data_IF_574371414981
#
_entry.id   IF_574371414981
#
_cell.length_a   1.000
_cell.length_b   1.000
_cell.length_c   1.000
_cell.angle_alpha   90.00
_cell.angle_beta   90.00
_cell.angle_gamma   90.00
#
_symmetry.space_group_name_H-M   'P 1'
#
loop_
_entity.id
_entity.type
_entity.pdbx_description
1 polymer ?
#
# COMPACT_ATOMS: atom_id res chain seq x y z
N UNK A 1 -76.97 -0.83 26.74
CA UNK A 1 -76.43 -0.27 25.64
C UNK A 1 -75.31 0.47 25.39
N UNK A 2 -75.44 1.55 26.91
CA UNK A 2 -74.00 2.84 27.05
C UNK A 2 -72.60 2.01 27.00
N UNK A 3 -72.27 1.09 27.97
CA UNK A 3 -70.83 0.41 28.20
C UNK A 3 -70.23 0.02 26.72
N UNK A 4 -71.07 -0.61 25.81
CA UNK A 4 -70.70 -1.12 24.47
C UNK A 4 -69.65 0.23 23.54
N UNK A 5 -70.54 1.57 23.32
CA UNK A 5 -69.62 2.46 23.28
C UNK A 5 -68.83 3.33 23.73
N UNK A 6 -68.42 3.28 24.51
CA UNK A 6 -66.94 3.57 25.24
C UNK A 6 -66.11 2.41 25.01
N UNK A 7 -66.13 1.41 25.06
CA UNK A 7 -65.29 0.22 24.60
C UNK A 7 -64.98 0.30 22.97
N UNK A 8 -65.54 0.08 22.68
CA UNK A 8 -65.60 0.62 20.80
C UNK A 8 -65.01 1.56 20.61
N UNK A 9 -65.08 2.71 21.10
CA UNK A 9 -64.25 4.17 21.06
C UNK A 9 -62.76 3.99 21.83
N UNK A 10 -62.56 3.49 22.68
CA UNK A 10 -61.02 3.07 23.35
C UNK A 10 -60.56 2.05 22.43
N UNK A 11 -61.23 0.94 21.64
CA UNK A 11 -60.21 0.17 20.82
C UNK A 11 -60.32 0.85 19.45
N UNK A 12 -60.97 2.05 19.25
CA UNK A 12 -60.53 2.77 17.72
C UNK A 12 -59.63 3.42 18.09
N UNK A 13 -59.76 4.03 19.31
CA UNK A 13 -58.45 5.32 19.71
C UNK A 13 -57.23 4.31 19.61
N UNK A 14 -57.09 3.05 20.56
CA UNK A 14 -55.92 2.34 20.13
C UNK A 14 -55.82 1.84 18.95
N UNK A 15 -56.40 1.99 18.34
CA UNK A 15 -55.79 1.34 16.73
C UNK A 15 -55.20 2.64 16.07
N UNK A 16 -55.98 3.34 15.83
CA UNK A 16 -55.55 4.86 15.51
C UNK A 16 -54.03 4.89 16.15
N UNK A 17 -53.46 5.19 17.18
CA UNK A 17 -52.33 4.85 18.07
C UNK A 17 -51.36 4.18 17.30
N UNK A 18 -51.69 2.43 17.35
CA UNK A 18 -51.06 1.93 16.74
C UNK A 18 -50.64 1.74 15.53
N UNK A 19 -51.93 2.43 14.65
CA UNK A 19 -51.21 2.49 12.92
C UNK A 19 -50.42 3.91 13.03
N UNK A 20 -50.80 5.12 13.93
CA UNK A 20 -49.82 6.29 13.74
C UNK A 20 -48.44 5.68 14.27
N UNK A 21 -48.23 5.41 15.20
CA UNK A 21 -46.99 4.42 16.14
C UNK A 21 -46.59 4.02 14.68
N UNK A 22 -46.65 2.45 14.14
CA UNK A 22 -46.50 1.79 13.06
C UNK A 22 -46.01 2.49 11.60
N UNK A 23 -46.38 3.34 11.29
CA UNK A 23 -46.63 4.40 10.48
C UNK A 23 -45.40 4.99 10.43
N UNK A 24 -44.99 5.53 11.67
CA UNK A 24 -43.78 6.51 11.97
C UNK A 24 -42.42 5.64 12.01
N UNK A 25 -42.73 4.34 12.72
CA UNK A 25 -41.81 3.64 12.90
C UNK A 25 -41.13 3.12 11.16
N UNK A 26 -42.13 2.81 10.24
CA UNK A 26 -41.85 2.30 9.18
C UNK A 26 -40.74 3.28 8.16
N UNK A 27 -41.35 4.76 8.29
CA UNK A 27 -41.05 6.22 7.93
C UNK A 27 -39.54 5.94 8.25
N UNK A 28 -39.36 6.14 9.19
CA UNK A 28 -37.81 5.99 9.86
C UNK A 28 -37.10 4.96 9.35
N UNK A 29 -37.58 4.17 9.31
CA UNK A 29 -37.12 2.57 8.73
C UNK A 29 -36.46 2.84 7.74
N UNK A 30 -37.68 3.18 6.57
CA UNK A 30 -37.16 3.22 5.11
C UNK A 30 -36.53 4.56 4.76
N UNK A 31 -36.63 5.76 5.75
CA UNK A 31 -35.71 6.99 5.42
C UNK A 31 -34.23 6.53 6.16
N UNK A 32 -34.01 5.88 6.91
CA UNK A 32 -32.55 5.22 7.27
C UNK A 32 -31.85 4.22 6.65
N UNK A 33 -33.07 3.74 5.63
CA UNK A 33 -32.37 2.80 4.54
C UNK A 33 -32.50 3.31 3.21
N UNK A 34 -32.76 4.15 2.64
CA UNK A 34 -32.93 4.62 1.88
C UNK A 34 -32.11 6.04 1.41
N UNK A 35 -31.30 6.59 2.82
CA UNK A 35 -30.42 7.88 2.94
C UNK A 35 -29.09 6.97 2.69
N UNK A 36 -28.93 7.39 1.45
CA UNK A 36 -27.24 7.44 1.00
C UNK A 36 -26.65 8.76 1.29
N UNK A 37 -27.12 9.62 1.41
CA UNK A 37 -26.64 10.92 1.81
C UNK A 37 -25.84 10.89 3.48
N UNK A 38 -25.05 10.86 3.44
CA UNK A 38 -24.04 10.78 5.09
C UNK A 38 -22.81 11.84 4.62
N UNK A 39 -23.72 12.82 5.77
CA UNK A 39 -22.75 14.12 6.25
C UNK A 39 -21.54 13.95 6.71
N UNK A 40 -20.23 13.79 6.02
CA UNK A 40 -19.27 13.58 6.59
C UNK A 40 -18.79 14.74 7.10
N UNK A 41 -17.94 14.98 8.05
CA UNK A 41 -17.50 16.63 9.10
C UNK A 41 -16.67 16.57 8.31
N UNK A 42 -16.61 16.59 6.97
CA UNK A 42 -15.29 17.10 5.66
C UNK A 42 -15.70 18.16 5.42
N UNK A 43 -14.92 19.49 5.83
CA UNK A 43 -15.43 20.92 5.43
C UNK A 43 -14.10 21.33 4.24
N UNK A 44 -13.44 20.20 3.48
CA UNK A 44 -12.25 20.08 2.80
C UNK A 44 -12.24 19.38 1.57
N UNK A 45 -12.09 20.25 0.25
CA UNK A 45 -12.12 19.93 -1.06
C UNK A 45 -10.86 19.28 -1.57
N UNK A 46 -10.20 18.75 -0.49
CA UNK A 46 -8.92 17.94 -1.11
C UNK A 46 -9.19 16.66 -0.20
N UNK A 47 -10.03 16.58 0.13
CA UNK A 47 -10.36 15.10 0.51
C UNK A 47 -11.70 14.22 0.75
N UNK A 48 -11.66 12.96 -0.04
CA UNK A 48 -12.43 11.82 -0.14
C UNK A 48 -12.35 10.99 0.59
N UNK A 49 -13.70 10.44 0.86
CA UNK A 49 -13.83 9.16 1.27
C UNK A 49 -14.40 7.87 0.69
N UNK A 50 -13.44 7.20 0.19
CA UNK A 50 -14.00 6.00 0.06
C UNK A 50 -14.72 4.71 0.29
N UNK A 51 -14.41 4.84 1.44
CA UNK A 51 -15.61 3.87 2.10
C UNK A 51 -16.03 3.97 3.59
N UNK A 52 -17.04 4.16 3.84
CA UNK A 52 -18.02 4.92 4.79
C UNK A 52 -18.73 4.25 6.08
N UNK A 53 -18.19 4.11 6.99
CA UNK A 53 -18.47 3.29 8.73
C UNK A 53 -20.02 3.81 8.91
N UNK A 54 -20.91 3.06 9.10
CA UNK A 54 -22.14 3.88 9.55
C UNK A 54 -22.22 2.85 11.10
N UNK A 55 -21.86 3.78 12.13
CA UNK A 55 -21.98 2.92 13.54
C UNK A 55 -23.52 2.92 13.53
N UNK A 56 -23.81 1.49 14.38
CA UNK A 56 -25.46 1.18 14.07
C UNK A 56 -26.08 2.17 15.19
N UNK A 57 -26.85 3.25 15.29
CA UNK A 57 -27.16 4.31 16.28
C UNK A 57 -28.63 4.28 15.76
N UNK A 58 -29.41 4.06 17.53
CA UNK A 58 -30.91 3.72 16.72
C UNK A 58 -31.31 5.14 17.53
N UNK A 59 -30.79 6.24 17.10
CA UNK A 59 -30.71 8.04 17.17
C UNK A 59 -31.01 8.46 16.61
N UNK A 60 -31.42 9.46 15.72
CA UNK A 60 -33.21 9.44 15.48
C UNK A 60 -33.40 10.72 14.75
N UNK A 61 -34.51 10.04 14.19
CA UNK A 61 -35.56 11.49 13.36
C UNK A 61 -34.41 12.34 12.36
N UNK A 62 -33.28 12.59 12.18
CA UNK A 62 -32.51 13.18 11.76
C UNK A 62 -31.11 12.59 10.70
N UNK A 63 -30.36 13.28 9.48
CA UNK A 63 -29.75 12.80 9.30
C UNK A 63 -28.44 11.79 9.89
N UNK A 64 -27.97 10.81 9.35
CA UNK A 64 -27.43 10.04 10.45
C UNK A 64 -25.73 10.43 10.03
N UNK A 65 -24.84 10.33 11.51
CA UNK A 65 -23.43 10.76 11.12
C UNK A 65 -22.74 9.31 10.56
N UNK A 66 -21.40 9.79 9.88
CA UNK A 66 -21.31 8.40 9.09
C UNK A 66 -19.49 9.09 9.25
N UNK A 67 -18.74 8.46 9.47
CA UNK A 67 -17.12 8.35 9.83
C UNK A 67 -16.24 7.23 8.59
N UNK A 68 -15.26 8.15 7.37
CA UNK A 68 -14.49 7.55 6.85
C UNK A 68 -13.24 6.60 7.20
N UNK A 69 -13.83 5.33 6.63
CA UNK A 69 -12.44 4.43 6.69
C UNK A 69 -11.55 4.69 6.09
N UNK A 70 -11.75 4.82 5.02
CA UNK A 70 -10.64 5.16 3.68
C UNK A 70 -10.90 6.53 3.21
N UNK A 71 -9.85 7.14 4.06
CA UNK A 71 -9.29 8.66 3.47
C UNK A 71 -8.25 8.71 2.34
N UNK A 72 -8.52 9.46 1.04
CA UNK A 72 -8.14 9.60 0.52
C UNK A 72 -7.77 11.34 0.31
N UNK A 73 -6.51 11.90 0.56
CA UNK A 73 -6.45 13.33 0.42
C UNK A 73 -5.12 13.64 -0.87
N UNK A 74 -6.09 14.42 -1.40
CA UNK A 74 -5.16 14.93 -2.53
C UNK A 74 -5.16 16.53 -2.57
N UNK A 75 -3.75 17.03 -2.72
CA UNK A 75 -4.01 18.51 -2.50
C UNK A 75 -3.53 19.04 -3.59
N UNK A 76 -3.49 18.11 -4.83
CA UNK A 76 -3.85 19.27 -6.11
C UNK A 76 -5.00 19.56 -6.44
N UNK A 77 -6.34 18.89 -5.37
CA UNK A 77 -7.33 19.17 -6.06
C UNK A 77 -7.82 21.03 -5.39
N UNK A 78 -7.31 21.52 -5.06
CA UNK A 78 -7.83 22.88 -3.98
C UNK A 78 -7.24 24.10 -5.22
N UNK A 79 -6.80 23.34 -6.45
CA UNK A 79 -7.05 24.80 -7.41
C UNK A 79 -5.58 24.86 -7.14
N UNK A 80 -4.88 25.50 -8.70
CA UNK A 80 -4.09 26.69 -8.56
C UNK A 80 -4.06 27.88 -8.05
N UNK A 81 -4.10 28.44 -6.76
CA UNK A 81 -4.38 29.64 -6.39
C UNK A 81 -4.67 29.23 -5.05
N UNK A 82 -4.58 28.86 -3.97
CA UNK A 82 -4.93 28.61 -2.87
C UNK A 82 -3.73 28.75 -2.30
N UNK A 83 -3.54 29.53 -1.03
CA UNK A 83 -2.07 29.53 -0.36
C UNK A 83 -1.31 28.26 0.36
N UNK A 84 -0.45 27.95 0.18
CA UNK A 84 -0.11 26.53 0.74
C UNK A 84 -0.08 26.69 2.47
N UNK A 85 -0.13 27.75 2.80
CA UNK A 85 -0.22 28.21 4.77
C UNK A 85 -2.21 27.90 4.67
N UNK A 86 -2.53 28.04 4.23
CA UNK A 86 -3.91 28.58 4.58
C UNK A 86 -4.07 26.75 4.20
N UNK A 87 -4.07 25.76 2.95
CA UNK A 87 -3.91 24.76 2.89
C UNK A 87 -3.67 24.05 4.04
N UNK A 88 -2.21 24.41 4.54
CA UNK A 88 -2.01 23.14 5.84
C UNK A 88 -2.39 23.63 6.94
N UNK A 89 -3.33 24.75 7.32
CA UNK A 89 -3.63 25.24 8.08
C UNK A 89 -5.09 24.23 8.50
N UNK A 90 -5.75 24.25 7.29
CA UNK A 90 -6.95 23.47 6.89
C UNK A 90 -6.67 21.61 7.16
N UNK A 91 -5.64 21.75 6.38
CA UNK A 91 -4.70 20.00 6.79
C UNK A 91 -4.70 19.54 8.22
N UNK A 92 -3.99 20.79 8.84
CA UNK A 92 -3.73 20.68 10.42
C UNK A 92 -5.14 20.46 11.20
N UNK A 93 -6.26 21.28 10.94
CA UNK A 93 -7.57 21.33 11.29
C UNK A 93 -8.06 20.00 11.36
N UNK A 94 -7.85 19.70 10.04
CA UNK A 94 -8.40 18.46 10.00
C UNK A 94 -8.29 16.96 10.63
N UNK A 95 -6.89 16.93 10.53
CA UNK A 95 -6.30 15.92 11.27
C UNK A 95 -6.34 16.21 12.35
N UNK A 96 -6.32 17.29 13.42
CA UNK A 96 -6.60 17.69 14.58
C UNK A 96 -8.36 17.33 15.51
N UNK A 97 -9.20 17.70 14.45
CA UNK A 97 -10.39 17.58 14.57
C UNK A 97 -11.36 16.23 14.12
N UNK A 98 -10.84 15.72 13.25
CA UNK A 98 -11.73 14.74 12.51
C UNK A 98 -11.58 13.39 14.20
N UNK A 99 -12.37 12.55 13.79
CA UNK A 99 -12.35 11.48 14.37
C UNK A 99 -11.93 10.21 14.02
N UNK A 100 -10.35 9.73 15.28
CA UNK A 100 -9.33 9.02 14.41
C UNK A 100 -9.73 7.68 14.37
N UNK A 101 -10.91 7.02 15.12
CA UNK A 101 -11.16 5.75 16.29
C UNK A 101 -11.75 4.69 14.92
N UNK A 102 -12.37 5.26 14.17
CA UNK A 102 -12.63 4.71 12.98
C UNK A 102 -12.07 4.35 10.91
N UNK A 103 -10.56 5.11 11.01
CA UNK A 103 -9.52 5.18 9.99
C UNK A 103 -8.91 4.31 10.11
N UNK A 104 -9.01 3.49 9.03
CA UNK A 104 -8.46 1.98 8.96
C UNK A 104 -6.98 2.59 7.69
N UNK A 105 -7.74 3.19 6.82
CA UNK A 105 -6.63 3.78 5.88
C UNK A 105 -6.56 4.91 4.82
N UNK A 106 -5.22 5.81 5.34
CA UNK A 106 -4.98 7.01 5.23
C UNK A 106 -3.92 7.37 3.92
N UNK A 107 -4.51 7.87 2.10
CA UNK A 107 -3.36 7.79 2.03
C UNK A 107 -3.96 9.45 1.11
N UNK A 108 -2.25 9.94 1.24
CA UNK A 108 -2.34 11.00 0.86
C UNK A 108 -1.37 11.60 -0.31
N UNK A 109 -1.69 11.76 -1.30
CA UNK A 109 -0.79 12.86 -2.71
C UNK A 109 -0.87 13.93 -2.74
N UNK A 110 0.48 14.30 -3.34
CA UNK A 110 0.43 15.93 -4.10
C UNK A 110 0.60 16.76 -2.98
N UNK A 111 1.19 16.32 -1.49
CA UNK A 111 1.06 17.51 -0.37
C UNK A 111 2.61 17.66 -0.16
N UNK A 112 3.05 18.42 -0.07
CA UNK A 112 4.38 18.90 -0.12
C UNK A 112 4.41 19.51 1.40
N UNK A 113 5.26 18.34 2.04
CA UNK A 113 5.63 18.30 3.69
C UNK A 113 7.01 18.64 3.64
N UNK A 114 7.79 19.52 3.46
CA UNK A 114 9.17 19.71 3.43
C UNK A 114 9.29 21.46 4.07
N UNK A 115 9.88 21.84 5.00
CA UNK A 115 10.12 23.07 5.94
C UNK A 115 9.97 24.14 4.74
N UNK A 116 8.94 25.01 5.31
CA UNK A 116 8.20 25.30 6.33
C UNK A 116 7.03 24.34 6.99
N UNK A 117 6.53 23.44 5.99
CA UNK A 117 5.26 23.13 5.92
C UNK A 117 5.75 21.75 6.04
N UNK A 118 5.18 21.33 7.62
CA UNK A 118 5.73 19.75 8.17
C UNK A 118 4.46 19.07 7.85
N UNK A 119 4.52 17.86 8.13
CA UNK A 119 3.44 16.57 8.23
C UNK A 119 2.78 16.59 9.66
N UNK A 120 1.59 16.91 9.68
CA UNK A 120 0.71 16.99 10.86
C UNK A 120 0.90 16.05 11.88
N UNK A 121 1.56 16.51 12.95
CA UNK A 121 1.77 15.66 14.07
C UNK A 121 0.41 14.85 14.86
N UNK A 122 -0.66 15.49 14.02
CA UNK A 122 -1.81 15.47 14.74
C UNK A 122 -2.17 13.42 13.99
N UNK A 123 -1.54 13.56 12.91
CA UNK A 123 -1.54 11.81 12.27
C UNK A 123 -1.50 11.01 13.18
N UNK A 124 -0.67 11.10 14.87
CA UNK A 124 -0.13 10.20 15.76
C UNK A 124 -1.56 9.75 16.31
N UNK A 125 -2.56 10.51 15.92
CA UNK A 125 -3.79 9.94 16.83
C UNK A 125 -4.63 8.80 15.97
N UNK A 126 -4.24 8.78 15.07
CA UNK A 126 -5.07 7.67 13.91
C UNK A 126 -4.04 6.36 14.17
N UNK A 127 -4.31 5.61 15.75
CA UNK A 127 -3.92 4.33 16.12
C UNK A 127 -4.36 3.13 15.31
N UNK A 128 -5.31 4.02 14.71
CA UNK A 128 -6.31 2.45 14.31
C UNK A 128 -5.97 2.24 12.82
N UNK A 129 -4.91 3.16 12.14
CA UNK A 129 -4.52 2.64 10.60
C UNK A 129 -3.88 1.15 10.46
N UNK A 130 -4.18 0.21 9.33
CA UNK A 130 -3.99 -0.42 8.87
C UNK A 130 -2.81 0.00 7.57
N UNK A 131 -3.28 0.96 6.87
CA UNK A 131 -2.51 1.24 5.75
C UNK A 131 -2.38 2.77 6.02
N UNK A 132 -0.94 3.32 5.64
CA UNK A 132 -0.22 4.21 5.30
C UNK A 132 0.27 4.79 3.74
N UNK A 133 -0.16 5.57 2.66
CA UNK A 133 0.28 5.60 1.58
C UNK A 133 0.58 6.99 1.78
N UNK A 134 1.89 6.68 1.35
CA UNK A 134 2.51 9.16 1.07
C UNK A 134 2.84 8.93 -0.27
N UNK A 135 2.27 9.35 -1.32
CA UNK A 135 3.05 9.75 -2.44
C UNK A 135 3.10 11.26 -2.83
N UNK A 136 4.51 11.20 -3.50
CA UNK A 136 4.73 13.25 -4.19
C UNK A 136 4.42 13.97 -2.82
N UNK A 137 5.35 13.67 -1.35
CA UNK A 137 5.20 14.52 -0.63
C UNK A 137 6.10 15.44 -0.36
N UNK A 138 6.88 15.63 -1.35
CA UNK A 138 8.62 15.97 -1.40
C UNK A 138 9.15 16.34 -0.47
N UNK A 139 9.12 15.16 0.99
CA UNK A 139 9.68 14.88 2.00
C UNK A 139 11.67 15.50 1.41
N UNK A 140 12.22 15.87 1.99
CA UNK A 140 13.69 15.70 2.30
C UNK A 140 14.11 14.60 3.33
N UNK A 141 15.33 14.72 3.18
CA UNK A 141 16.54 13.91 3.77
C UNK A 141 16.21 13.46 5.21
N UNK A 142 16.16 14.96 5.85
CA UNK A 142 16.26 15.47 7.12
C UNK A 142 14.86 16.07 7.25
N UNK A 143 14.18 15.69 6.81
CA UNK A 143 12.57 16.51 7.11
C UNK A 143 11.71 15.17 8.21
N UNK A 144 11.47 16.21 9.74
CA UNK A 144 11.21 14.79 10.61
C UNK A 144 9.57 14.63 10.30
N UNK A 145 9.40 13.32 9.72
CA UNK A 145 8.78 12.67 9.73
C UNK A 145 8.39 12.09 10.94
N UNK A 146 6.51 11.67 11.02
CA UNK A 146 5.95 11.34 12.12
C UNK A 146 7.24 10.02 12.84
N UNK A 147 6.68 9.88 14.02
CA UNK A 147 7.75 8.73 14.97
C UNK A 147 6.21 7.46 14.45
N UNK A 148 7.23 6.42 13.48
CA UNK A 148 6.21 5.42 13.27
C UNK A 148 6.09 4.46 13.91
N UNK A 149 6.75 4.43 15.76
CA UNK A 149 6.28 3.88 16.56
C UNK A 149 4.67 4.44 17.58
N UNK A 150 4.28 5.15 16.89
CA UNK A 150 3.04 5.53 17.35
C UNK A 150 1.63 4.90 16.46
N UNK A 151 2.31 4.37 15.86
CA UNK A 151 1.29 3.50 14.92
C UNK A 151 1.12 2.02 15.22
N UNK A 152 0.90 1.59 16.30
CA UNK A 152 0.68 0.03 16.22
C UNK A 152 -0.40 -0.72 15.44
N UNK A 153 -1.46 -0.76 15.37
CA UNK A 153 -2.00 -1.16 14.18
C UNK A 153 -2.03 -1.27 12.54
N UNK A 154 -0.86 -0.38 12.18
CA UNK A 154 -0.08 -0.65 10.89
C UNK A 154 -0.11 -1.72 10.48
N UNK A 155 -0.83 -2.77 10.39
CA UNK A 155 -0.92 -4.15 9.86
C UNK A 155 -2.87 -4.32 9.02
N UNK A 156 -2.72 -4.20 7.64
CA UNK A 156 -3.74 -5.20 7.27
C UNK A 156 -3.25 -5.03 5.96
N UNK A 157 -3.12 -6.20 5.23
CA UNK A 157 -4.01 -6.53 3.85
C UNK A 157 -4.87 -7.45 4.20
N UNK A 158 -6.08 -7.82 4.08
CA UNK A 158 -6.60 -9.40 3.29
C UNK A 158 -6.34 -9.69 2.17
N UNK A 159 -5.49 -10.29 2.14
CA UNK A 159 -5.40 -10.82 0.85
C UNK A 159 -6.02 -12.10 1.20
N UNK A 160 -6.94 -12.39 -0.13
CA UNK A 160 -7.35 -13.63 -0.23
C UNK A 160 -6.42 -14.80 -1.29
N UNK A 161 -5.95 -15.36 -1.20
CA UNK A 161 -4.96 -16.10 -1.79
C UNK A 161 -6.40 -17.73 -2.78
N UNK A 162 -6.90 -17.09 -3.83
CA UNK A 162 -7.41 -18.90 -4.03
C UNK A 162 -6.73 -19.49 -4.98
N UNK A 163 -5.88 -20.25 -3.54
CA UNK A 163 -4.54 -21.20 -3.95
C UNK A 163 -3.42 -21.25 -2.57
N UNK A 164 -3.98 -21.91 -1.63
CA UNK A 164 -3.35 -23.07 -0.64
C UNK A 164 -3.33 -22.02 0.36
N UNK A 165 -3.90 -22.69 1.86
CA UNK A 165 -4.12 -21.55 2.45
C UNK A 165 -2.85 -21.34 3.46
N UNK A 166 -2.59 -19.98 3.86
CA UNK A 166 -2.05 -19.43 5.12
C UNK A 166 -2.29 -17.66 4.87
N UNK A 167 -3.56 -17.63 5.80
CA UNK A 167 -3.27 -15.77 5.94
C UNK A 167 -2.22 -15.29 6.68
N UNK A 168 -1.68 -14.50 5.95
CA UNK A 168 -0.69 -14.04 6.37
C UNK A 168 -1.07 -12.21 6.56
N UNK A 169 -1.53 -11.50 7.56
CA UNK A 169 -1.77 -10.57 7.82
C UNK A 169 -0.67 -9.62 7.97
N UNK A 170 0.03 -8.89 6.48
CA UNK A 170 1.27 -8.68 6.38
C UNK A 170 0.82 -6.82 6.54
N UNK A 171 1.77 -6.63 6.91
CA UNK A 171 2.05 -4.93 7.76
C UNK A 171 2.62 -3.72 6.93
N UNK A 172 2.01 -3.25 6.14
CA UNK A 172 2.74 -2.13 5.15
C UNK A 172 2.91 -1.13 5.50
N UNK A 173 3.63 -0.40 5.11
CA UNK A 173 4.10 0.87 4.54
C UNK A 173 4.63 1.54 3.08
N UNK A 174 4.33 2.32 2.49
CA UNK A 174 4.20 2.60 1.10
C UNK A 174 4.26 4.14 1.19
N UNK A 175 5.27 4.10 0.52
CA UNK A 175 6.08 5.45 0.22
C UNK A 175 6.78 5.59 -1.19
N UNK A 176 6.26 6.74 -1.48
CA UNK A 176 6.37 7.29 -3.13
C UNK A 176 6.33 8.71 -3.54
N UNK A 177 7.25 8.73 -4.34
CA UNK A 177 7.63 9.92 -5.17
C UNK A 177 8.11 11.04 -4.22
N UNK A 178 9.35 10.39 -3.13
CA UNK A 178 10.10 11.48 -2.57
C UNK A 178 11.02 11.59 -3.22
N UNK A 179 11.27 13.35 -2.12
CA UNK A 179 12.51 13.68 -2.92
C UNK A 179 13.75 13.41 -2.20
N UNK A 180 14.22 12.19 -2.09
CA UNK A 180 15.32 12.22 -1.18
C UNK A 180 15.78 11.48 -1.56
N UNK A 181 17.48 11.79 -1.64
CA UNK A 181 18.62 11.59 -2.71
C UNK A 181 19.36 10.26 -1.89
N UNK A 182 19.09 9.69 -0.87
CA UNK A 182 19.73 8.72 -0.10
C UNK A 182 18.42 8.34 0.95
N UNK A 183 18.57 7.03 1.85
CA UNK A 183 17.56 6.44 2.41
C UNK A 183 17.81 7.18 3.70
N UNK A 184 16.18 8.13 4.03
CA UNK A 184 16.10 8.60 5.26
C UNK A 184 16.25 8.01 6.60
N UNK A 185 16.89 9.01 7.18
CA UNK A 185 17.09 8.18 8.84
C UNK A 185 15.79 7.68 9.18
N UNK A 186 14.48 9.19 9.36
CA UNK A 186 13.37 8.38 9.77
C UNK A 186 13.02 6.92 9.34
N UNK A 187 13.32 5.82 8.83
CA UNK A 187 13.29 4.46 8.82
C UNK A 187 14.45 3.88 9.11
N UNK A 188 15.01 4.31 10.32
CA UNK A 188 15.96 3.55 11.15
C UNK A 188 14.83 2.65 12.03
N UNK A 189 14.04 3.81 12.67
CA UNK A 189 13.02 3.26 13.54
C UNK A 189 11.28 3.20 12.79
N UNK A 190 11.29 1.75 12.01
CA UNK A 190 9.80 1.14 11.64
C UNK A 190 9.32 0.50 12.87
N UNK A 191 7.90 1.06 12.82
CA UNK A 191 6.63 0.56 13.62
C UNK A 191 7.29 -0.99 13.77
N UNK A 192 7.56 -1.69 15.48
CA UNK A 192 7.68 -2.62 15.62
C UNK A 192 7.12 -4.07 14.88
N UNK A 193 5.79 -4.11 14.19
CA UNK A 193 5.26 -4.78 13.82
C UNK A 193 5.23 -5.01 12.08
N UNK A 194 5.87 -3.95 11.49
CA UNK A 194 5.77 -3.62 9.77
C UNK A 194 6.55 -4.39 9.25
N UNK A 195 5.54 -5.27 8.35
CA UNK A 195 6.48 -6.25 7.51
C UNK A 195 7.07 -6.29 6.42
N UNK A 196 5.68 -5.20 5.59
CA UNK A 196 6.30 -4.95 4.44
C UNK A 196 6.49 -3.54 4.13
N UNK A 197 7.30 -3.50 3.39
CA UNK A 197 8.04 -1.76 2.88
C UNK A 197 7.90 -1.51 1.61
N UNK A 198 7.27 -0.81 1.07
CA UNK A 198 7.69 -0.40 -0.51
C UNK A 198 7.80 0.80 -0.04
N UNK A 199 9.04 1.56 -1.38
CA UNK A 199 9.68 2.30 -1.74
C UNK A 199 9.13 2.32 -3.37
N UNK A 200 8.63 3.59 -3.79
CA UNK A 200 8.71 4.06 -5.13
C UNK A 200 8.94 5.09 -5.90
N UNK A 201 9.28 4.70 -6.97
CA UNK A 201 9.91 6.45 -7.49
C UNK A 201 10.80 7.27 -6.48
N UNK A 202 11.59 6.80 -5.53
CA UNK A 202 12.68 7.68 -5.02
C UNK A 202 13.73 7.17 -5.72
N UNK A 203 14.80 8.88 -5.56
CA UNK A 203 16.19 8.38 -5.69
C UNK A 203 17.20 8.14 -4.60
N UNK A 204 17.43 6.64 -4.70
CA UNK A 204 18.17 5.82 -3.88
C UNK A 204 19.28 5.15 -4.05
N UNK A 205 20.06 6.13 -5.41
CA UNK A 205 21.02 5.83 -5.80
C UNK A 205 22.43 5.93 -4.88
N UNK A 206 22.66 6.74 -3.83
CA UNK A 206 23.46 6.66 -2.69
C UNK A 206 23.45 5.46 -1.96
N UNK A 207 24.66 4.93 -1.74
CA UNK A 207 25.08 3.82 -0.83
C UNK A 207 23.91 3.68 0.72
N UNK A 208 23.00 2.39 0.71
CA UNK A 208 22.59 2.61 2.03
C UNK A 208 23.58 2.41 3.47
N UNK A 209 22.68 2.79 4.04
CA UNK A 209 23.49 3.33 5.21
C UNK A 209 23.26 1.20 6.27
N UNK A 210 24.49 1.11 7.00
CA UNK A 210 24.20 0.20 7.36
C UNK A 210 23.09 -0.51 8.22
N UNK A 211 22.67 0.82 9.13
CA UNK A 211 21.43 0.57 10.23
C UNK A 211 20.56 -0.57 9.71
N UNK A 212 20.25 0.00 7.69
CA UNK A 212 18.84 -0.88 7.19
C UNK A 212 19.41 -2.78 7.55
N UNK A 213 20.57 -3.47 7.85
CA UNK A 213 20.44 -4.94 8.36
C UNK A 213 20.05 -4.72 9.76
N UNK A 214 20.35 -3.69 10.79
CA UNK A 214 20.30 -4.11 11.98
C UNK A 214 18.94 -3.75 12.24
N UNK A 215 18.46 -2.69 11.68
CA UNK A 215 16.86 -2.25 11.87
C UNK A 215 15.80 -2.40 11.98
N UNK A 216 15.71 -3.47 10.54
CA UNK A 216 14.68 -4.14 9.76
C UNK A 216 14.51 -5.00 9.94
N UNK A 217 14.67 -5.53 10.69
CA UNK A 217 14.76 -7.02 11.45
C UNK A 217 13.37 -7.51 10.93
N UNK A 218 12.80 -7.06 10.98
CA UNK A 218 10.62 -7.52 10.91
C UNK A 218 10.85 -7.66 9.41
N UNK A 219 10.99 -7.38 8.78
CA UNK A 219 10.49 -6.61 7.55
C UNK A 219 10.65 -8.74 6.32
N UNK A 220 9.83 -8.66 6.21
CA UNK A 220 9.89 -10.10 5.36
C UNK A 220 9.15 -10.06 3.70
N UNK A 221 8.87 -8.48 3.79
CA UNK A 221 8.41 -8.42 1.99
C UNK A 221 8.71 -6.89 1.93
N UNK A 222 10.25 -6.13 0.88
CA UNK A 222 10.75 -5.40 0.42
C UNK A 222 10.26 -4.93 -1.22
N UNK A 223 9.77 -3.91 -1.66
CA UNK A 223 9.60 -3.82 -2.82
C UNK A 223 10.70 -2.35 -2.89
N UNK A 224 11.11 -2.08 -3.74
CA UNK A 224 12.31 -0.91 -3.79
C UNK A 224 12.04 -1.24 -5.38
N UNK A 225 11.06 -0.26 -6.13
CA UNK A 225 10.89 -0.41 -7.24
C UNK A 225 10.69 1.48 -8.03
N UNK A 226 11.68 1.23 -9.07
CA UNK A 226 11.75 2.67 -9.80
C UNK A 226 12.76 3.27 -8.80
N UNK A 227 13.59 3.33 -7.81
CA UNK A 227 14.64 4.13 -7.15
C UNK A 227 15.64 4.26 -7.67
N UNK A 228 16.22 4.23 -8.87
CA UNK A 228 17.18 4.14 -9.81
C UNK A 228 18.22 3.22 -8.71
N UNK A 229 18.31 2.37 -8.30
CA UNK A 229 19.51 1.69 -7.17
C UNK A 229 20.33 0.87 -8.62
N UNK A 230 21.87 1.75 -8.69
CA UNK A 230 22.93 1.09 -9.53
C UNK A 230 23.79 -0.66 -8.94
N UNK A 231 23.48 -0.60 -7.90
CA UNK A 231 23.83 -2.23 -7.49
C UNK A 231 23.09 -2.73 -6.54
N UNK A 232 22.35 -3.96 -5.97
CA UNK A 232 22.03 -4.13 -4.68
C UNK A 232 22.66 -3.98 -3.82
N UNK A 233 22.09 -3.05 -2.85
CA UNK A 233 22.95 -2.62 -1.59
C UNK A 233 23.30 -3.87 -0.40
N UNK A 234 24.40 -3.92 0.05
CA UNK A 234 24.81 -4.61 0.76
C UNK A 234 24.34 -5.08 2.52
N UNK A 235 23.24 -3.64 2.94
CA UNK A 235 22.80 -4.65 4.16
C UNK A 235 21.26 -5.28 3.46
N UNK A 236 20.92 -5.21 2.50
CA UNK A 236 19.79 -5.91 2.33
C UNK A 236 20.41 -7.26 2.35
N UNK A 237 21.19 -8.06 1.83
CA UNK A 237 21.54 -9.23 1.94
C UNK A 237 21.54 -10.19 3.31
N UNK A 238 21.69 -9.52 4.29
CA UNK A 238 21.55 -9.58 5.65
C UNK A 238 20.10 -9.92 6.68
N UNK A 239 18.92 -9.44 5.31
CA UNK A 239 17.68 -9.88 5.98
C UNK A 239 17.33 -11.23 6.21
N UNK A 240 17.19 -11.76 7.24
CA UNK A 240 17.17 -13.62 6.89
C UNK A 240 15.83 -13.44 6.86
N UNK A 241 14.57 -12.90 7.41
CA UNK A 241 13.27 -13.15 7.27
C UNK A 241 12.89 -12.71 6.07
N UNK A 242 13.23 -12.03 5.19
CA UNK A 242 12.88 -11.53 4.05
C UNK A 242 12.14 -12.52 3.01
N UNK A 243 11.52 -12.95 2.51
CA UNK A 243 11.48 -13.47 1.95
C UNK A 243 10.45 -13.45 0.34
N UNK A 244 10.36 -11.86 0.41
CA UNK A 244 9.75 -11.57 -0.67
C UNK A 244 10.65 -10.36 -0.99
N UNK A 245 11.47 -9.99 -2.15
CA UNK A 245 12.10 -9.00 -2.94
C UNK A 245 12.16 -8.52 -4.03
N UNK A 246 11.43 -7.32 -4.22
CA UNK A 246 11.26 -6.72 -5.84
C UNK A 246 11.87 -5.45 -5.65
N UNK A 247 13.21 -5.85 -6.38
CA UNK A 247 14.13 -3.98 -7.15
C UNK A 247 13.90 -4.06 -8.62
N UNK A 248 12.63 -4.58 -9.21
CA UNK A 248 12.16 -4.26 -10.55
C UNK A 248 11.97 -2.83 -10.75
N UNK A 249 12.82 -2.46 -12.18
CA UNK A 249 13.19 -0.88 -12.49
C UNK A 249 13.71 -0.45 -12.26
N UNK A 250 15.05 -0.86 -11.40
CA UNK A 250 15.94 -0.36 -10.96
C UNK A 250 17.32 -0.23 -12.45
N UNK A 251 18.42 0.38 -12.00
CA UNK A 251 19.94 0.51 -12.82
C UNK A 251 20.64 -0.97 -12.57
N UNK A 252 20.27 -1.74 -11.64
CA UNK A 252 21.08 -2.95 -11.10
C UNK A 252 21.94 -3.55 -12.37
N UNK A 253 23.21 -3.27 -12.61
CA UNK A 253 24.58 -3.66 -13.37
C UNK A 253 24.40 -4.87 -13.26
N UNK A 254 24.95 -5.73 -11.70
CA UNK A 254 25.47 -6.53 -11.64
C UNK A 254 24.77 -7.24 -10.14
N UNK A 255 24.73 -7.96 -9.92
CA UNK A 255 24.29 -8.98 -8.64
C UNK A 255 25.70 -9.39 -7.99
N UNK A 256 25.74 -9.20 -6.63
CA UNK A 256 26.52 -10.45 -5.89
C UNK A 256 26.75 -11.63 -5.95
N UNK A 257 27.92 -12.67 -6.03
CA UNK A 257 27.98 -13.96 -5.67
C UNK A 257 27.67 -14.67 -4.59
N UNK A 258 27.12 -15.22 -3.90
CA UNK A 258 26.94 -15.55 -2.67
C UNK A 258 28.22 -15.80 -1.89
N UNK A 259 29.19 -16.51 -2.47
CA UNK A 259 30.24 -16.55 -2.12
C UNK A 259 30.86 -15.15 -1.41
N UNK A 260 31.34 -14.03 -2.50
CA UNK A 260 31.36 -12.95 -2.13
C UNK A 260 31.13 -12.16 -1.13
N UNK A 261 29.15 -12.68 -0.97
CA UNK A 261 28.51 -11.75 -0.09
C UNK A 261 29.03 -12.33 1.59
N UNK A 262 29.34 -13.88 1.37
CA UNK A 262 29.79 -14.20 2.74
C UNK A 262 30.65 -13.74 3.37
N UNK A 263 32.07 -13.44 2.46
CA UNK A 263 32.93 -12.62 3.07
C UNK A 263 32.64 -11.08 3.26
N UNK A 264 31.37 -10.46 2.15
CA UNK A 264 31.31 -8.91 2.81
C UNK A 264 30.29 -8.81 3.58
N UNK A 265 29.74 -9.03 3.97
CA UNK A 265 28.13 -8.93 5.41
C UNK A 265 28.80 -10.10 6.66
N UNK A 266 29.69 -11.21 6.30
CA UNK A 266 29.98 -11.79 7.29
C UNK A 266 29.17 -13.16 8.18
N UNK A 267 28.38 -13.13 7.36
CA UNK A 267 27.07 -14.12 7.41
C UNK A 267 27.27 -15.34 6.73
N UNK A 268 27.00 -16.54 7.42
CA UNK A 268 26.55 -17.79 6.47
C UNK A 268 25.79 -17.71 5.76
N UNK A 269 24.40 -17.09 5.57
CA UNK A 269 23.29 -17.60 4.64
C UNK A 269 23.10 -16.14 4.55
N UNK A 270 23.04 -15.70 3.14
CA UNK A 270 22.10 -14.62 2.26
C UNK A 270 20.61 -15.38 1.75
N UNK A 271 19.72 -14.60 2.39
CA UNK A 271 18.39 -14.66 2.53
C UNK A 271 18.21 -16.12 1.95
N UNK A 272 18.00 -16.96 3.68
CA UNK A 272 17.83 -17.74 4.06
C UNK A 272 16.51 -18.05 3.48
N UNK A 273 15.41 -17.37 3.74
CA UNK A 273 14.07 -17.26 3.70
C UNK A 273 13.49 -17.24 2.11
N UNK A 274 14.45 -16.46 0.98
CA UNK A 274 13.57 -15.72 0.19
C UNK A 274 12.92 -16.70 -0.75
N UNK A 275 11.89 -16.61 -1.41
CA UNK A 275 10.99 -17.62 -1.92
C UNK A 275 10.72 -16.46 -3.35
N UNK A 276 10.38 -15.24 -3.22
CA UNK A 276 10.43 -14.49 -4.64
C UNK A 276 11.25 -13.38 -4.57
N UNK A 277 12.05 -12.89 -5.43
CA UNK A 277 13.03 -12.17 -6.25
C UNK A 277 12.78 -11.76 -7.83
N UNK A 278 12.06 -10.59 -7.55
CA UNK A 278 12.17 -9.42 -8.83
C UNK A 278 12.92 -8.39 -8.83
N UNK A 279 13.60 -8.69 -10.29
CA UNK A 279 15.17 -8.38 -10.95
C UNK A 279 14.10 -7.61 -12.35
N UNK A 280 13.02 -7.82 -12.95
CA UNK A 280 12.74 -7.11 -14.03
C UNK A 280 13.04 -5.51 -14.33
N UNK A 281 13.30 -5.50 -15.58
CA UNK A 281 13.07 -3.70 -15.64
C UNK A 281 14.96 -3.31 -15.40
N UNK A 282 15.76 -4.09 -15.36
CA UNK A 282 17.16 -3.78 -14.55
C UNK A 282 18.39 -4.18 -15.51
N UNK A 283 19.27 -3.66 -15.62
CA UNK A 283 20.40 -3.39 -16.31
C UNK A 283 21.99 -5.22 -16.60
N UNK A 284 21.18 -5.94 -16.21
CA UNK A 284 21.58 -7.36 -15.91
C UNK A 284 22.50 -7.61 -16.80
N UNK A 285 23.43 -8.14 -16.85
CA UNK A 285 24.25 -8.84 -18.07
C UNK A 285 24.49 -10.57 -17.93
N UNK A 286 24.86 -10.93 -16.82
CA UNK A 286 24.61 -11.95 -15.93
C UNK A 286 24.26 -12.01 -14.39
N UNK A 287 23.30 -13.01 -14.71
CA UNK A 287 23.03 -13.41 -13.16
C UNK A 287 23.92 -15.15 -12.61
N UNK A 288 24.35 -14.68 -11.27
CA UNK A 288 25.01 -15.33 -10.46
C UNK A 288 24.28 -16.98 -10.48
N UNK A 289 24.92 -18.27 -10.67
CA UNK A 289 24.03 -19.83 -10.10
C UNK A 289 23.44 -19.89 -9.01
N UNK A 290 24.53 -18.87 -8.11
CA UNK A 290 24.30 -19.07 -6.54
C UNK A 290 22.88 -18.49 -6.42
N UNK A 291 22.81 -17.32 -6.40
CA UNK A 291 21.29 -16.34 -6.50
C UNK A 291 19.79 -17.61 -6.83
N UNK A 292 19.92 -17.96 -8.00
CA UNK A 292 19.17 -19.10 -8.85
C UNK A 292 19.13 -20.17 -7.65
N UNK A 293 20.28 -20.89 -7.44
CA UNK A 293 20.09 -21.99 -6.69
C UNK A 293 19.68 -21.51 -5.02
N UNK A 294 19.28 -20.44 -4.81
CA UNK A 294 18.69 -20.06 -3.11
C UNK A 294 17.61 -21.24 -2.47
N UNK A 295 17.91 -21.80 -1.52
CA UNK A 295 17.10 -22.87 -1.14
C UNK A 295 15.60 -22.73 -1.15
N UNK A 296 14.87 -21.74 -1.00
CA UNK A 296 13.30 -21.88 -0.94
C UNK A 296 13.35 -20.80 -1.83
N UNK A 297 13.46 -19.96 -2.98
CA UNK A 297 13.79 -19.45 -4.03
C UNK A 297 12.20 -20.17 -5.13
N UNK A 298 10.89 -19.83 -5.23
CA UNK A 298 10.11 -20.17 -5.88
C UNK A 298 10.19 -19.34 -7.50
N UNK A 299 10.16 -18.10 -7.19
CA UNK A 299 9.42 -17.18 -8.06
C UNK A 299 10.68 -16.08 -8.84
N UNK A 300 11.29 -15.93 -9.56
CA UNK A 300 12.35 -14.95 -10.31
C UNK A 300 11.42 -14.62 -11.96
N UNK A 301 11.97 -13.17 -11.37
CA UNK A 301 11.86 -12.59 -12.58
C UNK A 301 12.68 -11.29 -13.24
N UNK A 302 13.09 -11.79 -14.47
CA UNK A 302 14.63 -11.89 -14.86
C UNK A 302 13.98 -10.47 -16.44
N UNK A 303 12.99 -10.41 -16.95
CA UNK A 303 12.53 -9.47 -18.15
C UNK A 303 12.74 -8.40 -17.90
N UNK A 304 12.58 -8.33 -19.33
CA UNK A 304 13.92 -6.78 -19.57
C UNK A 304 14.95 -6.25 -18.87
N UNK A 305 15.79 -7.11 -19.01
CA UNK A 305 17.33 -6.92 -18.62
C UNK A 305 18.12 -6.81 -19.38
N UNK A 306 19.74 -6.94 -19.71
CA UNK A 306 20.45 -6.75 -20.69
C UNK A 306 21.63 -8.56 -20.89
N UNK A 307 20.73 -9.32 -20.23
CA UNK A 307 21.17 -10.99 -20.44
C UNK A 307 21.75 -11.00 -21.68
N UNK A 308 22.91 -11.58 -21.64
CA UNK A 308 23.72 -12.31 -23.20
C UNK A 308 22.91 -13.33 -23.36
N UNK A 309 23.52 -14.46 -22.12
CA UNK A 309 23.28 -15.57 -21.99
C UNK A 309 22.02 -15.88 -21.10
N UNK A 310 21.14 -16.65 -21.29
CA UNK A 310 19.76 -17.23 -20.58
C UNK A 310 20.23 -18.07 -19.37
N UNK A 311 20.28 -17.58 -18.71
CA UNK A 311 20.74 -18.45 -17.34
C UNK A 311 19.72 -19.46 -17.29
N UNK A 312 20.27 -21.15 -17.00
CA UNK A 312 18.96 -22.01 -17.07
C UNK A 312 18.47 -22.07 -15.74
N UNK A 313 17.22 -22.26 -15.21
CA UNK A 313 16.61 -22.41 -13.71
C UNK A 313 17.12 -23.67 -13.52
N UNK A 314 18.26 -23.89 -12.20
CA UNK A 314 18.37 -24.85 -11.63
C UNK A 314 17.50 -25.85 -10.94
N UNK A 315 15.87 -25.20 -11.27
CA UNK A 315 15.28 -26.10 -10.61
C UNK A 315 13.76 -25.87 -11.57
N UNK A 316 12.97 -26.45 -11.41
CA UNK A 316 11.35 -26.45 -11.80
C UNK A 316 10.38 -25.22 -10.56
N UNK A 317 11.09 -23.79 -11.30
CA UNK A 317 10.04 -22.68 -10.62
C UNK A 317 9.13 -22.55 -10.91
N UNK A 318 8.19 -22.28 -9.63
CA UNK A 318 6.96 -21.84 -9.97
C UNK A 318 6.54 -20.97 -10.87
N UNK A 319 7.59 -19.83 -10.77
CA UNK A 319 7.98 -18.64 -12.06
C UNK A 319 9.29 -18.25 -12.70
N UNK A 320 9.40 -18.07 -13.80
CA UNK A 320 10.93 -17.84 -14.44
C UNK A 320 10.49 -17.46 -15.86
N UNK A 321 10.82 -15.84 -15.44
CA UNK A 321 10.38 -14.60 -16.93
C UNK A 321 11.99 -14.59 -17.10
N UNK A 322 11.87 -14.29 -18.57
CA UNK A 322 13.11 -14.14 -19.78
C UNK A 322 12.52 -12.70 -20.95
N UNK A 323 11.60 -12.41 -21.01
CA UNK A 323 11.15 -11.93 -21.94
C UNK A 323 12.31 -10.40 -21.66
N UNK A 324 11.85 -10.00 -23.53
CA UNK A 324 12.99 -8.18 -23.27
C UNK A 324 14.29 -8.88 -23.01
N UNK A 325 15.32 -9.54 -22.94
CA UNK A 325 16.83 -9.85 -23.01
C UNK A 325 17.29 -10.26 -24.55
N UNK A 326 18.26 -9.93 -24.46
CA UNK A 326 19.23 -10.32 -26.00
C UNK A 326 19.30 -11.71 -25.99
N UNK A 327 19.54 -12.44 -24.98
CA UNK A 327 19.45 -14.01 -25.00
C UNK A 327 18.06 -14.71 -25.42
N UNK A 328 17.11 -14.22 -24.96
CA UNK A 328 15.85 -14.65 -25.36
C UNK A 328 15.12 -14.90 -26.53
N UNK A 329 15.19 -15.67 -27.26
CA UNK A 329 14.30 -15.68 -28.54
C UNK A 329 13.09 -17.05 -28.32
N UNK A 330 11.99 -16.89 -29.35
CA UNK A 330 10.86 -17.89 -29.05
C UNK A 330 10.60 -18.90 -29.20
N UNK A 331 12.16 -19.89 -28.97
CA UNK A 331 12.22 -21.01 -28.94
C UNK A 331 12.01 -21.38 -27.57
N UNK A 332 12.28 -20.59 -26.52
CA UNK A 332 12.09 -20.61 -24.93
C UNK A 332 11.07 -20.14 -24.43
N UNK A 333 9.97 -21.66 -23.74
CA UNK A 333 9.37 -20.96 -23.00
C UNK A 333 9.19 -19.79 -22.29
N UNK A 334 10.29 -19.71 -21.09
CA UNK A 334 10.49 -18.83 -20.73
C UNK A 334 10.61 -16.92 -21.36
N UNK A 335 10.85 -17.07 -22.60
CA UNK A 335 10.73 -15.98 -23.05
C UNK A 335 9.41 -15.66 -23.58
N UNK A 336 8.54 -16.14 -23.81
CA UNK A 336 6.95 -15.76 -23.83
C UNK A 336 6.97 -14.23 -23.39
N UNK A 337 5.82 -13.31 -23.67
CA UNK A 337 6.11 -12.32 -23.75
C UNK A 337 5.09 -12.06 -21.94
N UNK A 338 5.65 -11.91 -20.91
CA UNK A 338 4.95 -12.10 -19.57
C UNK A 338 3.88 -11.49 -19.16
N UNK A 339 2.97 -11.31 -19.46
CA UNK A 339 1.74 -10.33 -18.73
C UNK A 339 1.37 -11.26 -17.50
N UNK A 340 1.88 -12.31 -17.01
CA UNK A 340 1.69 -12.99 -16.04
C UNK A 340 3.10 -13.60 -15.91
N UNK A 341 4.66 -13.16 -14.59
CA UNK A 341 4.23 -12.18 -13.64
C UNK A 341 4.17 -10.80 -13.31
N UNK A 342 4.32 -10.54 -14.07
CA UNK A 342 4.80 -8.88 -13.97
C UNK A 342 3.58 -7.95 -13.70
N UNK A 343 2.36 -8.77 -14.36
CA UNK A 343 1.44 -8.49 -14.33
C UNK A 343 0.24 -9.32 -13.69
N UNK A 344 0.49 -10.16 -12.16
CA UNK A 344 -0.28 -10.82 -11.57
C UNK A 344 -1.55 -9.95 -10.86
N UNK A 345 -2.72 -10.99 -10.43
CA UNK A 345 -3.63 -10.07 -9.52
C UNK A 345 -3.70 -9.48 -8.84
N UNK A 346 -2.14 -9.75 -7.96
CA UNK A 346 -1.66 -8.90 -7.14
C UNK A 346 -0.82 -8.02 -7.43
N UNK A 347 -0.37 -7.49 -8.17
CA UNK A 347 0.17 -6.65 -9.01
C UNK A 347 -0.75 -5.46 -9.45
N UNK A 348 -2.29 -6.25 -10.00
CA UNK A 348 -3.40 -5.18 -10.52
C UNK A 348 -3.93 -5.16 -9.61
N UNK A 349 -4.08 -5.29 -7.94
CA UNK A 349 -5.04 -4.77 -6.82
C UNK A 349 -4.48 -4.21 -6.35
N UNK A 350 -3.08 -4.08 -6.71
CA UNK A 350 -1.76 -3.02 -5.75
C UNK A 350 -2.31 -1.78 -5.67
N UNK A 351 -2.51 -0.79 -4.94
CA UNK A 351 -2.18 0.15 -5.01
C UNK A 351 -1.28 1.22 -5.38
N UNK A 352 0.00 0.22 -5.44
CA UNK A 352 1.31 0.68 -5.94
C UNK A 352 1.32 0.50 -7.51
N UNK A 353 1.26 1.42 -8.91
CA UNK A 353 1.47 1.05 -10.03
C UNK A 353 2.78 0.81 -10.53
N UNK A 354 2.70 -0.80 -11.10
CA UNK A 354 3.72 -0.60 -11.67
C UNK A 354 4.32 -0.69 -13.14
N UNK A 355 5.04 0.05 -13.49
CA UNK A 355 5.40 0.40 -15.26
C UNK A 355 5.38 -0.77 -15.98
N UNK A 356 5.78 -2.39 -15.24
CA UNK A 356 5.95 -3.03 -16.33
C UNK A 356 4.29 -3.82 -16.41
N UNK A 357 3.29 -3.78 -15.52
CA UNK A 357 1.96 -3.64 -15.94
C UNK A 357 1.47 -2.64 -16.51
N UNK A 358 1.73 -1.43 -17.27
CA UNK A 358 1.03 -0.81 -17.51
C UNK A 358 1.34 -0.72 -18.94
N UNK A 359 1.88 -1.77 -19.67
CA UNK A 359 2.02 -1.93 -21.16
C UNK A 359 0.87 -2.21 -21.98
N UNK A 360 0.78 -1.95 -22.77
CA UNK A 360 -1.14 -2.27 -23.41
C UNK A 360 -0.93 -3.60 -23.95
N UNK A 361 0.05 -4.61 -24.23
CA UNK A 361 -0.18 -6.12 -23.80
C UNK A 361 -0.66 -6.46 -22.18
N UNK A 362 -0.40 -6.14 -21.29
CA UNK A 362 -0.95 -6.50 -20.20
C UNK A 362 -2.47 -5.44 -19.36
N UNK A 363 -2.34 -4.24 -20.12
CA UNK A 363 -3.90 -3.74 -20.02
C UNK A 363 -4.47 -3.96 -20.85
N UNK A 364 -4.77 -4.85 -21.21
CA UNK A 364 -5.76 -5.26 -21.82
C UNK A 364 -6.41 -6.75 -21.58
N UNK A 365 -5.35 -6.90 -20.55
CA UNK A 365 -5.97 -8.28 -19.69
C UNK A 365 -6.02 -7.61 -18.04
N UNK A 366 -6.24 -6.45 -17.59
CA UNK A 366 -6.06 -5.91 -16.32
C UNK A 366 -7.28 -4.74 -16.87
N UNK A 367 -8.09 -5.11 -15.78
CA UNK A 367 -9.53 -4.21 -15.73
C UNK A 367 -9.25 -3.21 -14.94
N UNK A 368 -7.62 -2.94 -14.58
CA UNK A 368 -7.66 -1.43 -13.41
C UNK A 368 -6.32 -1.01 -14.24
N UNK A 369 -6.97 0.68 -14.80
CA UNK A 369 -5.72 1.19 -14.97
C UNK A 369 -5.03 2.41 -14.27
N UNK A 370 -3.91 2.07 -14.43
CA UNK A 370 -2.61 3.00 -13.39
C UNK A 370 -3.38 3.76 -14.06
N UNK A 371 -3.55 4.76 -12.57
CA UNK A 371 -3.63 6.34 -13.18
C UNK A 371 -2.73 7.01 -12.84
N UNK A 372 -1.90 7.54 -13.42
CA UNK A 372 -0.50 8.50 -13.64
C UNK A 372 -0.05 9.12 -15.24
N UNK A 373 -0.27 10.77 -15.37
CA UNK A 373 -0.04 11.13 -16.59
C UNK A 373 1.86 11.37 -16.52
#
# INVERSE_FOLDING_TARGET
MAHHGCWFSVLVCLALVGVATGTVLLLITHEAITTDKCMLPINATFITCQSYLRPWHLKALFTPTCYCQVLYVDCARDGPGTNATVFHDAFNTFFSTYPSTYTNMIAIGNCPMHAPLRVPQALARFTQLWFFVLDSASLGDDDPLLNWTEFPKLLLTTYCDRGRGLRQRIRRLTLRNQCWTQLSRTLERLPPLLASLTLTGIDLAAPWPDWVATSWTNISELHVVDCKLPILPPPLLSLADLTTLDVTANLISTLPSIEETVTMINQATTWPALTTLGLGGNRLRTVPETILALPNLQSVTLALNSLVYCPPAPRQLLLYTLDGNPCCSSANPSCKTSCAPLCDATKEASPVCYSFCNTTTCRVRSTLQCFGN
#
